data_IF_298554456091
#
_entry.id   IF_298554456091
#
_cell.length_a   1.000
_cell.length_b   1.000
_cell.length_c   1.000
_cell.angle_alpha   90.00
_cell.angle_beta   90.00
_cell.angle_gamma   90.00
#
_symmetry.space_group_name_H-M   'P 1'
#
loop_
_entity.id
_entity.type
_entity.pdbx_description
1 polymer ?
#
# COMPACT_ATOMS: atom_id res chain seq x y z
N UNK A 1 7.24 1.14 -10.49
CA UNK A 1 6.86 0.35 -9.46
C UNK A 1 6.13 -0.45 -9.92
N UNK A 2 6.53 -2.07 -9.23
CA UNK A 2 5.95 -3.11 -9.50
C UNK A 2 4.29 -3.26 -9.41
N UNK A 3 3.47 -3.79 -10.00
CA UNK A 3 1.62 -3.91 -10.09
C UNK A 3 2.18 -5.15 -9.23
N UNK A 4 1.52 -4.71 -8.37
CA UNK A 4 1.19 -6.16 -6.94
C UNK A 4 -0.38 -6.73 -7.72
N UNK A 5 -1.01 -5.96 -8.56
CA UNK A 5 -2.33 -6.08 -9.22
C UNK A 5 -2.25 -7.75 -9.86
N UNK A 6 -3.86 -8.03 -9.71
CA UNK A 6 -4.32 -9.60 -11.01
C UNK A 6 -5.14 -9.43 -11.54
N UNK A 7 -5.48 -9.95 -12.41
CA UNK A 7 -6.78 -10.52 -13.01
C UNK A 7 -6.84 -11.83 -12.89
N UNK A 8 -8.05 -12.38 -12.41
CA UNK A 8 -8.44 -13.44 -11.86
C UNK A 8 -8.68 -14.31 -13.31
N UNK A 9 -8.16 -15.53 -13.42
CA UNK A 9 -8.33 -16.13 -14.79
C UNK A 9 -9.52 -16.58 -14.64
N UNK A 10 -10.08 -16.97 -16.35
CA UNK A 10 -11.56 -17.30 -16.16
C UNK A 10 -12.73 -16.79 -15.62
N UNK A 11 -12.25 -15.24 -15.11
CA UNK A 11 -13.42 -14.91 -14.62
C UNK A 11 -12.67 -13.31 -14.97
N UNK A 12 -14.79 -12.37 -14.96
CA UNK A 12 -14.08 -11.03 -14.94
C UNK A 12 -13.72 -10.11 -14.28
N UNK A 13 -12.74 -10.30 -13.14
CA UNK A 13 -12.45 -9.70 -12.19
C UNK A 13 -10.63 -9.35 -12.24
N UNK A 14 -10.67 -8.22 -11.79
CA UNK A 14 -9.41 -7.82 -11.39
C UNK A 14 -9.47 -6.87 -10.75
N UNK A 15 -8.29 -7.65 -9.57
CA UNK A 15 -8.00 -6.84 -8.00
C UNK A 15 -6.60 -6.06 -7.93
N UNK A 16 -6.42 -4.74 -7.82
CA UNK A 16 -5.95 -3.92 -7.82
C UNK A 16 -5.10 -3.64 -8.94
N UNK A 17 -5.41 -4.00 -10.21
CA UNK A 17 -4.97 -4.05 -11.24
C UNK A 17 -6.05 -3.18 -12.07
N UNK A 18 -5.33 -1.99 -12.97
CA UNK A 18 -6.36 -0.90 -13.91
C UNK A 18 -5.73 -0.55 -14.61
N UNK A 19 -4.80 -1.02 -15.36
CA UNK A 19 -5.05 -1.75 -16.90
C UNK A 19 -5.91 -2.23 -17.69
N UNK A 20 -6.99 -1.83 -18.28
CA UNK A 20 -7.65 -1.96 -18.87
C UNK A 20 -7.19 -2.05 -20.18
N UNK A 21 -6.95 -1.69 -20.75
CA UNK A 21 -6.52 -1.96 -21.98
C UNK A 21 -5.98 -3.59 -22.18
N UNK A 22 -5.18 -3.69 -21.10
CA UNK A 22 -4.36 -5.24 -20.71
C UNK A 22 -5.37 -6.36 -20.29
N UNK A 23 -6.66 -6.05 -19.67
CA UNK A 23 -7.45 -6.96 -19.25
C UNK A 23 -9.18 -6.73 -19.84
N UNK A 24 -9.17 -6.68 -21.33
CA UNK A 24 -10.37 -6.01 -22.15
C UNK A 24 -11.64 -7.10 -21.37
N UNK A 25 -11.18 -8.31 -21.11
CA UNK A 25 -12.31 -9.36 -20.65
C UNK A 25 -12.78 -8.81 -19.10
N UNK A 26 -12.14 -8.10 -18.30
CA UNK A 26 -12.26 -7.89 -17.18
C UNK A 26 -13.94 -6.49 -16.62
N UNK A 27 -14.65 -6.47 -16.09
CA UNK A 27 -15.56 -6.01 -15.76
C UNK A 27 -15.77 -5.70 -14.26
N UNK A 28 -15.35 -6.09 -13.65
CA UNK A 28 -15.48 -5.75 -11.93
C UNK A 28 -14.01 -5.79 -11.33
N UNK A 29 -13.77 -4.73 -11.25
CA UNK A 29 -12.79 -4.44 -10.72
C UNK A 29 -12.83 -3.73 -8.76
N UNK A 30 -11.78 -4.28 -8.09
CA UNK A 30 -11.68 -4.42 -6.43
C UNK A 30 -10.51 -3.98 -6.20
N UNK A 31 -10.68 -3.42 -5.28
CA UNK A 31 -9.28 -2.12 -4.75
C UNK A 31 -9.19 -2.86 -2.94
N UNK A 32 -8.13 -3.02 -2.73
CA UNK A 32 -7.91 -3.86 -1.73
C UNK A 32 -7.87 -2.52 -0.27
N UNK A 33 -7.14 -1.95 -0.79
CA UNK A 33 -6.61 -0.72 -0.03
C UNK A 33 -5.49 0.38 -0.45
N UNK A 34 -5.75 1.88 -0.35
CA UNK A 34 -4.80 2.74 -1.07
C UNK A 34 -3.11 3.20 -0.88
N UNK A 35 -2.68 1.73 -0.63
CA UNK A 35 -1.37 2.13 -1.05
C UNK A 35 -0.95 2.43 -2.76
N UNK A 36 0.35 2.49 -2.89
CA UNK A 36 0.61 3.23 -4.36
C UNK A 36 0.66 2.73 -5.08
N UNK A 37 1.19 0.95 -4.89
CA UNK A 37 1.43 -0.18 -5.36
C UNK A 37 0.43 -0.88 -6.05
N UNK A 38 -0.88 -0.54 -5.11
CA UNK A 38 -2.28 -1.56 -5.78
C UNK A 38 -3.18 -0.50 -6.21
N UNK A 39 -2.84 0.92 -6.23
CA UNK A 39 -3.46 1.86 -7.43
C UNK A 39 -2.74 2.59 -8.61
N UNK A 40 -1.50 1.60 -8.64
CA UNK A 40 -0.88 2.14 -10.59
C UNK A 40 -1.84 1.89 -11.24
N UNK A 41 -2.00 3.15 -12.24
CA UNK A 41 -3.09 3.39 -13.24
C UNK A 41 -4.64 3.77 -13.24
N UNK A 42 -4.40 4.27 -11.69
CA UNK A 42 -5.83 4.35 -11.15
C UNK A 42 -5.97 6.05 -11.17
N UNK A 43 -6.12 6.18 -11.35
CA UNK A 43 -6.54 7.72 -11.45
C UNK A 43 -7.93 8.75 -11.33
N UNK A 44 -7.91 10.04 -11.45
CA UNK A 44 -9.56 10.89 -11.53
C UNK A 44 -10.08 10.72 -12.48
N UNK A 45 -9.44 10.53 -13.59
CA UNK A 45 -10.02 10.05 -14.85
C UNK A 45 -10.71 8.69 -14.95
N UNK A 46 -10.39 8.20 -14.25
CA UNK A 46 -11.11 7.06 -14.48
C UNK A 46 -12.66 6.75 -14.61
N UNK A 47 -13.16 6.31 -15.21
CA UNK A 47 -14.37 5.90 -15.91
C UNK A 47 -14.98 5.02 -16.30
N UNK A 48 -14.32 3.91 -16.50
CA UNK A 48 -14.70 2.53 -17.42
C UNK A 48 -15.83 1.55 -16.65
N UNK A 49 -15.20 1.36 -14.98
CA UNK A 49 -15.94 0.31 -14.27
C UNK A 49 -16.53 0.83 -12.63
N UNK A 50 -17.11 0.15 -12.46
CA UNK A 50 -17.65 0.66 -10.56
C UNK A 50 -16.06 -0.48 -9.99
N UNK A 51 -15.85 0.51 -8.88
CA UNK A 51 -14.50 0.47 -8.17
C UNK A 51 -15.34 -0.37 -6.91
N UNK A 52 -15.18 -1.86 -6.57
CA UNK A 52 -15.68 -2.07 -5.27
C UNK A 52 -14.31 -2.09 -4.42
N UNK A 53 -14.70 -2.13 -3.06
CA UNK A 53 -13.78 -2.12 -1.92
C UNK A 53 -14.43 -1.55 -0.43
N UNK A 54 -13.78 -1.31 0.68
CA UNK A 54 -14.29 -1.10 1.60
C UNK A 54 -14.84 0.60 1.99
N UNK A 55 -15.91 0.58 2.97
CA UNK A 55 -16.35 2.20 2.98
C UNK A 55 -14.67 3.12 3.55
N UNK A 56 -14.07 2.85 4.22
CA UNK A 56 -12.99 3.42 4.57
C UNK A 56 -12.01 3.37 3.01
N UNK A 57 -11.55 2.41 2.27
CA UNK A 57 -11.14 2.85 1.72
C UNK A 57 -11.94 3.53 0.12
N UNK A 58 -13.02 3.56 0.16
CA UNK A 58 -13.65 4.44 -0.59
C UNK A 58 -13.75 6.16 -0.21
N UNK A 59 -13.92 6.31 0.92
CA UNK A 59 -13.28 7.76 1.49
C UNK A 59 -11.95 8.21 1.16
N UNK A 60 -11.06 7.21 1.53
CA UNK A 60 -9.77 7.10 0.75
C UNK A 60 -9.38 7.64 -0.69
N UNK A 61 -10.00 7.24 -1.16
CA UNK A 61 -10.28 6.94 -2.85
C UNK A 61 -10.90 8.40 -3.41
N UNK A 62 -11.65 9.13 -2.50
CA UNK A 62 -12.44 10.39 -2.91
C UNK A 62 -11.51 11.22 -2.48
N UNK A 63 -10.79 11.29 -0.97
CA UNK A 63 -9.87 12.42 -1.09
C UNK A 63 -8.64 12.29 -1.77
N UNK A 64 -8.11 11.01 -1.80
CA UNK A 64 -6.56 11.43 -2.27
C UNK A 64 -6.61 10.99 -3.95
N UNK A 65 -7.33 10.67 -4.31
CA UNK A 65 -7.20 10.10 -6.29
C UNK A 65 -8.85 10.93 -6.80
N UNK A 66 -9.28 11.40 -6.11
CA UNK A 66 -10.61 12.52 -6.62
C UNK A 66 -11.58 11.57 -7.37
N UNK A 67 -11.24 10.25 -7.98
CA UNK A 67 -12.10 9.53 -8.32
C UNK A 67 -13.60 9.48 -8.38
N UNK A 68 -14.15 9.86 -9.28
CA UNK A 68 -16.14 10.15 -9.56
C UNK A 68 -16.77 9.59 -8.51
N UNK A 69 -17.53 10.05 -7.77
CA UNK A 69 -18.72 8.79 -6.90
C UNK A 69 -19.29 8.01 -7.40
N UNK A 70 -19.78 8.38 -8.65
CA UNK A 70 -20.72 7.19 -9.41
C UNK A 70 -19.85 6.34 -10.06
N UNK A 71 -18.43 5.86 -9.50
CA UNK A 71 -17.70 4.77 -9.94
C UNK A 71 -17.18 3.60 -8.83
N UNK A 72 -17.20 4.78 -7.18
CA UNK A 72 -16.83 3.83 -5.84
C UNK A 72 -18.15 2.88 -5.60
N UNK A 73 -18.12 1.95 -5.21
CA UNK A 73 -19.12 0.96 -4.75
C UNK A 73 -18.63 0.45 -3.49
N UNK A 74 -18.86 1.10 -2.53
CA UNK A 74 -18.21 0.65 -0.85
C UNK A 74 -19.31 -0.64 -0.85
N UNK A 75 -18.37 -1.60 -0.03
CA UNK A 75 -19.37 -3.16 0.63
C UNK A 75 -18.51 -3.31 1.99
N UNK A 76 -19.76 -3.45 2.83
CA UNK A 76 -19.85 -3.74 4.16
C UNK A 76 -18.84 -4.71 4.60
N UNK A 77 -18.25 -4.75 5.85
CA UNK A 77 -17.01 -5.80 5.90
C UNK A 77 -17.73 -7.20 6.09
N UNK A 78 -17.78 -8.04 6.70
CA UNK A 78 -18.68 -9.66 6.99
C UNK A 78 -20.06 -9.73 6.22
N UNK A 79 -20.10 -8.81 5.69
CA UNK A 79 -21.34 -9.07 5.02
C UNK A 79 -21.44 -9.44 3.48
N UNK A 80 -22.16 -10.61 3.37
CA UNK A 80 -21.56 -11.65 1.46
C UNK A 80 -22.66 -10.40 0.19
N UNK A 81 -21.98 -9.80 -0.33
CA UNK A 81 -22.45 -9.04 -1.25
C UNK A 81 -22.67 -10.05 -2.55
N UNK A 82 -23.81 -9.76 -3.35
CA UNK A 82 -23.99 -10.56 -4.52
C UNK A 82 -24.17 -9.36 -5.76
N UNK A 83 -23.27 -9.82 -6.77
CA UNK A 83 -22.82 -8.61 -8.00
C UNK A 83 -23.50 -10.05 -8.91
N UNK A 84 -23.44 -9.49 -10.18
CA UNK A 84 -23.80 -10.12 -11.25
C UNK A 84 -22.06 -10.57 -12.29
N UNK A 85 -22.31 -11.80 -12.77
CA UNK A 85 -21.27 -12.07 -13.45
C UNK A 85 -21.40 -12.07 -15.39
N UNK A 86 -22.94 -11.86 -15.43
CA UNK A 86 -23.47 -11.53 -16.97
C UNK A 86 -24.29 -10.25 -17.03
N UNK A 87 -24.77 -10.36 -18.45
CA UNK A 87 -25.97 -9.07 -18.27
C UNK A 87 -27.01 -9.44 -17.99
N UNK A 88 -27.38 -11.18 -17.99
CA UNK A 88 -29.15 -11.61 -17.74
C UNK A 88 -29.31 -11.93 -15.95
N UNK A 89 -28.28 -11.61 -15.07
CA UNK A 89 -28.10 -12.29 -13.92
C UNK A 89 -28.15 -13.47 -14.23
N UNK A 90 -27.59 -14.73 -14.50
CA UNK A 90 -27.74 -15.79 -14.40
C UNK A 90 -26.63 -16.64 -13.60
N UNK A 91 -25.33 -16.07 -13.78
CA UNK A 91 -24.39 -16.08 -12.88
C UNK A 91 -24.34 -15.06 -12.31
N UNK A 92 -23.93 -14.92 -11.12
CA UNK A 92 -23.65 -14.58 -9.94
C UNK A 92 -22.22 -14.86 -9.15
N UNK A 93 -21.66 -13.65 -8.46
CA UNK A 93 -20.66 -13.51 -7.68
C UNK A 93 -20.83 -13.31 -6.55
N UNK A 94 -20.79 -13.95 -5.27
CA UNK A 94 -20.89 -13.37 -3.87
C UNK A 94 -19.39 -13.31 -3.50
N UNK A 95 -19.46 -11.92 -2.86
CA UNK A 95 -17.69 -11.53 -2.51
C UNK A 95 -18.42 -10.70 -1.13
N UNK A 96 -17.36 -11.22 0.10
CA UNK A 96 -17.24 -11.06 1.43
C UNK A 96 -15.90 -9.95 1.42
N UNK A 97 -15.85 -9.20 2.12
CA UNK A 97 -14.97 -8.58 2.90
C UNK A 97 -14.55 -8.91 4.22
N UNK A 98 -13.21 -8.96 3.98
CA UNK A 98 -12.76 -9.82 5.51
C UNK A 98 -11.33 -8.79 5.77
N UNK A 99 -11.01 -8.02 7.29
CA UNK A 99 -10.73 -7.01 7.67
C UNK A 99 -9.25 -7.43 7.56
N UNK A 100 -8.10 -7.19 6.56
CA UNK A 100 -6.67 -7.16 6.70
C UNK A 100 -5.67 -7.49 7.84
N UNK A 101 -6.52 -6.23 8.93
CA UNK A 101 -5.17 -5.96 9.63
C UNK A 101 -3.86 -5.46 8.82
N UNK A 102 -3.61 -4.79 8.00
CA UNK A 102 -2.52 -4.37 6.93
C UNK A 102 -2.13 -2.94 7.43
N UNK A 103 -3.22 -1.84 7.03
CA UNK A 103 -3.56 0.08 7.04
C UNK A 103 -5.19 -0.16 7.06
N UNK A 104 -5.52 1.21 7.48
CA UNK A 104 -6.83 1.51 7.45
C UNK A 104 -7.74 1.04 6.08
N UNK A 105 -8.86 0.26 6.24
CA UNK A 105 -9.37 0.51 5.02
C UNK A 105 -8.86 -0.72 4.00
N UNK A 106 -7.64 -1.49 4.98
CA UNK A 106 -7.30 -3.10 3.98
C UNK A 106 -8.13 -3.90 4.17
N UNK A 107 -9.08 -5.00 2.92
CA UNK A 107 -9.66 -5.42 3.07
C UNK A 107 -8.80 -7.25 2.17
N UNK A 108 -9.03 -8.18 2.30
CA UNK A 108 -9.05 -9.49 1.54
C UNK A 108 -10.77 -10.05 1.67
N UNK A 109 -10.71 -9.99 -0.17
CA UNK A 109 -11.66 -10.85 -0.62
C UNK A 109 -11.89 -12.53 -1.09
N UNK A 110 -13.33 -12.59 -0.30
CA UNK A 110 -13.47 -13.69 -0.62
C UNK A 110 -14.87 -14.00 -1.76
N UNK A 111 -14.03 -14.26 -3.05
CA UNK A 111 -15.22 -14.18 -4.20
C UNK A 111 -15.37 -15.89 -4.29
N UNK A 112 -16.65 -16.33 -4.38
CA UNK A 112 -17.54 -17.22 -4.29
C UNK A 112 -18.48 -17.24 -5.94
N UNK A 113 -18.09 -18.37 -6.89
CA UNK A 113 -18.66 -18.45 -7.96
C UNK A 113 -18.94 -19.64 -8.36
N UNK A 114 -19.03 -19.96 -9.96
CA UNK A 114 -18.77 -20.82 -10.70
C UNK A 114 -17.30 -21.28 -10.88
N UNK A 115 -16.57 -20.52 -10.82
CA UNK A 115 -15.62 -20.46 -10.85
C UNK A 115 -14.30 -21.41 -9.04
N UNK A 116 -15.76 -21.77 -8.44
CA UNK A 116 -15.51 -22.56 -6.65
C UNK A 116 -15.10 -20.48 -5.98
N UNK A 117 -14.23 -21.19 -5.29
CA UNK A 117 -14.00 -19.75 -3.89
C UNK A 117 -12.32 -19.43 -4.14
N UNK A 118 -12.15 -18.20 -3.97
CA UNK A 118 -10.88 -17.57 -4.30
C UNK A 118 -10.99 -16.49 -3.00
N UNK A 119 -9.70 -16.84 -2.30
CA UNK A 119 -9.67 -15.82 -1.21
C UNK A 119 -8.14 -15.21 -1.71
N UNK A 120 -8.51 -13.79 -2.05
CA UNK A 120 -7.45 -12.98 -2.16
C UNK A 120 -7.23 -12.09 -1.34
N UNK A 121 -6.05 -11.71 -0.50
CA UNK A 121 -5.17 -11.84 0.61
C UNK A 121 -5.30 -9.77 0.47
N UNK A 122 -4.92 -9.12 -0.64
CA UNK A 122 -4.09 -8.50 -0.65
C UNK A 122 -3.03 -8.01 0.19
N UNK A 123 -2.57 -7.14 0.82
CA UNK A 123 -1.67 -6.86 1.19
C UNK A 123 -2.29 -7.14 3.36
N UNK A 124 -2.08 -8.21 3.86
CA UNK A 124 -2.70 -8.16 5.45
C UNK A 124 -1.57 -9.19 6.55
N UNK A 125 -1.62 -8.54 7.57
CA UNK A 125 -1.12 -9.25 8.75
C UNK A 125 -2.45 -10.14 9.31
N UNK A 126 -1.91 -11.36 9.72
CA UNK A 126 -2.21 -12.77 10.03
C UNK A 126 -2.76 -12.35 11.46
N UNK A 127 -3.97 -12.42 12.02
CA UNK A 127 -4.41 -12.89 13.47
C UNK A 127 -5.06 -13.92 13.80
N UNK A 128 -5.16 -14.95 14.20
CA UNK A 128 -5.91 -16.00 14.92
C UNK A 128 -7.34 -15.61 15.06
N UNK A 129 -7.71 -14.27 15.41
CA UNK A 129 -9.00 -13.61 14.74
C UNK A 129 -9.85 -13.92 13.80
N UNK A 130 -8.70 -13.85 12.67
CA UNK A 130 -9.43 -13.63 11.32
C UNK A 130 -10.11 -15.18 10.83
N UNK A 131 -9.65 -16.11 11.55
CA UNK A 131 -10.16 -17.28 10.96
C UNK A 131 -12.27 -17.92 11.52
N UNK A 132 -12.04 -16.89 12.95
CA UNK A 132 -13.13 -17.03 13.37
C UNK A 132 -13.97 -15.87 12.76
N UNK A 133 -13.44 -15.64 11.25
CA UNK A 133 -14.96 -14.72 10.52
C UNK A 133 -15.81 -16.11 10.11
N UNK A 134 -16.83 -15.81 10.05
CA UNK A 134 -17.68 -16.48 9.68
C UNK A 134 -17.63 -16.93 8.29
N UNK A 135 -17.63 -16.58 7.39
CA UNK A 135 -16.75 -17.00 5.84
C UNK A 135 -15.99 -17.60 5.80
N UNK A 136 -14.78 -18.16 6.70
CA UNK A 136 -13.73 -18.54 6.94
C UNK A 136 -13.59 -19.15 7.80
N UNK A 137 -14.78 -20.43 8.70
CA UNK A 137 -15.17 -20.96 9.62
C UNK A 137 -15.07 -22.16 8.72
N UNK A 138 -15.15 -23.53 9.76
CA UNK A 138 -14.95 -24.93 8.86
C UNK A 138 -15.35 -25.46 8.22
N UNK A 139 -15.94 -25.04 6.73
CA UNK A 139 -16.70 -25.44 6.08
C UNK A 139 -16.41 -25.07 4.69
N UNK A 140 -15.87 -24.07 4.64
CA UNK A 140 -15.51 -23.49 3.88
C UNK A 140 -14.44 -24.03 2.91
N UNK A 141 -14.40 -24.54 1.50
CA UNK A 141 -12.54 -24.86 1.20
C UNK A 141 -12.82 -23.75 0.51
N UNK A 142 -11.34 -23.37 0.48
CA UNK A 142 -10.78 -21.97 -0.51
C UNK A 142 -10.59 -23.07 -1.66
N UNK A 143 -10.96 -22.84 -3.11
CA UNK A 143 -9.88 -23.73 -3.92
C UNK A 143 -8.77 -22.93 -4.68
N UNK A 144 -8.44 -21.56 -4.25
CA UNK A 144 -7.78 -20.41 -5.03
C UNK A 144 -7.06 -19.56 -3.39
N UNK A 145 -5.98 -19.74 -2.96
CA UNK A 145 -5.33 -18.67 -2.36
C UNK A 145 -4.52 -17.56 -2.78
N UNK A 146 -4.96 -16.25 -3.48
CA UNK A 146 -3.85 -15.75 -3.81
C UNK A 146 -3.41 -15.11 -2.51
N UNK A 147 -2.46 -14.75 -1.81
CA UNK A 147 -1.20 -14.93 -0.79
C UNK A 147 0.03 -13.59 -1.11
N UNK A 148 -0.62 -12.92 -0.11
CA UNK A 148 0.76 -12.10 0.34
C UNK A 148 2.08 -12.43 0.63
N UNK A 149 3.29 -12.56 -0.29
CA UNK A 149 4.29 -13.45 0.00
C UNK A 149 5.64 -12.59 0.92
N UNK A 150 4.87 -11.29 0.60
CA UNK A 150 6.06 -10.18 1.07
C UNK A 150 7.01 -10.42 1.80
N UNK A 151 6.59 -11.42 2.84
CA UNK A 151 7.70 -11.40 4.35
C UNK A 151 7.55 -12.85 4.14
N UNK A 152 7.81 -13.90 2.87
CA UNK A 152 7.82 -15.41 2.73
C UNK A 152 9.54 -15.48 2.67
N UNK A 153 10.04 -15.01 3.83
CA UNK A 153 11.66 -15.81 3.59
C UNK A 153 11.53 -16.42 5.23
N UNK A 154 11.74 -17.93 5.24
CA UNK A 154 11.88 -19.00 6.93
C UNK A 154 13.02 -18.07 7.58
N UNK A 155 13.84 -17.53 7.12
CA UNK A 155 15.07 -17.71 7.57
C UNK A 155 15.24 -15.67 8.29
N UNK A 156 13.94 -15.33 8.30
CA UNK A 156 13.93 -13.93 8.62
C UNK A 156 12.73 -14.14 10.03
N UNK A 157 13.15 -13.23 10.94
CA UNK A 157 12.29 -13.06 12.27
C UNK A 157 11.53 -12.07 11.93
N UNK A 158 10.24 -11.40 12.68
CA UNK A 158 9.79 -10.45 12.36
C UNK A 158 8.87 -10.18 14.12
N UNK A 159 9.51 -9.00 14.90
CA UNK A 159 8.59 -9.17 16.03
C UNK A 159 7.29 -8.88 16.06
N UNK A 160 6.49 -9.26 16.66
CA UNK A 160 4.72 -8.11 16.37
C UNK A 160 4.77 -7.24 16.89
N UNK A 161 3.83 -6.42 16.28
CA UNK A 161 3.76 -4.84 16.26
C UNK A 161 3.91 -4.46 17.59
N UNK A 162 3.25 -5.05 18.85
CA UNK A 162 3.19 -4.91 20.38
C UNK A 162 4.62 -4.72 20.66
N UNK A 163 5.54 -5.77 20.58
CA UNK A 163 6.99 -5.92 20.67
C UNK A 163 7.94 -4.64 20.10
N UNK A 164 7.40 -4.58 18.83
CA UNK A 164 8.37 -3.50 17.78
C UNK A 164 7.55 -1.94 18.57
N UNK A 165 6.49 -1.79 18.61
CA UNK A 165 5.93 -0.27 19.58
C UNK A 165 6.44 -0.74 20.76
N UNK A 166 6.62 -1.05 21.52
CA UNK A 166 7.23 -1.75 23.18
C UNK A 166 9.03 -0.99 22.83
N UNK A 167 9.67 -1.52 21.82
CA UNK A 167 11.21 -1.24 21.67
C UNK A 167 10.63 0.50 21.22
N UNK A 168 10.30 1.09 20.32
CA UNK A 168 9.84 1.97 20.23
C UNK A 168 9.67 3.42 21.47
N UNK A 169 8.79 2.49 22.12
CA UNK A 169 8.13 3.53 23.60
C UNK A 169 9.73 3.19 24.57
N UNK A 170 10.64 2.58 24.70
CA UNK A 170 11.98 2.28 25.14
C UNK A 170 13.02 3.22 24.75
N UNK A 171 13.46 3.34 23.28
CA UNK A 171 13.83 4.35 22.10
C UNK A 171 13.52 5.70 23.36
N UNK A 172 12.13 6.11 22.87
CA UNK A 172 11.93 7.12 23.43
C UNK A 172 11.82 7.82 24.72
N UNK A 173 12.11 6.46 25.56
CA UNK A 173 11.70 6.88 26.98
C UNK A 173 13.40 7.15 27.31
N UNK A 174 14.36 6.06 27.16
CA UNK A 174 15.85 6.61 27.17
C UNK A 174 16.59 7.86 26.47
N UNK A 175 15.85 8.41 25.91
CA UNK A 175 15.89 9.84 25.16
C UNK A 175 15.31 11.08 25.55
N UNK A 176 14.39 11.26 26.92
CA UNK A 176 13.24 12.40 27.52
C UNK A 176 13.75 13.74 26.88
N UNK A 177 15.04 14.21 26.96
CA UNK A 177 15.51 15.59 26.01
C UNK A 177 15.40 15.86 24.27
N UNK A 178 15.05 14.74 23.93
CA UNK A 178 15.41 14.58 22.50
C UNK A 178 13.85 14.96 22.03
N UNK A 179 13.85 15.71 20.75
CA UNK A 179 12.59 15.32 19.94
C UNK A 179 12.45 14.42 19.33
N UNK A 180 11.63 14.00 18.86
CA UNK A 180 11.14 12.62 18.14
C UNK A 180 11.09 13.09 16.70
N UNK A 181 11.32 12.35 15.39
CA UNK A 181 11.10 12.00 14.45
C UNK A 181 10.70 10.81 14.03
N UNK A 182 9.05 10.12 13.94
CA UNK A 182 8.92 9.31 13.23
C UNK A 182 8.59 8.96 11.73
N UNK A 183 9.84 8.53 10.98
CA UNK A 183 9.42 8.23 9.55
C UNK A 183 8.57 7.20 9.19
N UNK A 184 7.75 7.45 8.13
CA UNK A 184 5.96 6.71 7.64
C UNK A 184 6.12 6.69 6.51
N UNK A 185 5.21 6.16 5.56
CA UNK A 185 4.74 5.37 4.56
C UNK A 185 3.82 6.92 4.21
N UNK A 186 2.61 6.98 3.46
CA UNK A 186 1.63 7.93 3.57
C UNK A 186 0.33 7.43 3.88
N UNK A 187 0.62 5.55 4.04
CA UNK A 187 -0.92 5.30 4.54
C UNK A 187 -0.49 3.86 5.90
N UNK A 188 -1.23 3.81 6.83
CA UNK A 188 -0.70 2.91 7.97
C UNK A 188 0.43 3.34 8.84
N UNK A 189 0.22 2.43 10.21
CA UNK A 189 1.25 2.42 11.87
C UNK A 189 0.50 4.01 12.09
N UNK A 190 -0.96 4.36 12.11
CA UNK A 190 -1.57 5.13 12.70
C UNK A 190 -1.77 4.71 13.78
N UNK A 191 -2.20 3.22 14.04
CA UNK A 191 -1.96 3.10 15.94
C UNK A 191 -0.87 2.89 16.69
N UNK A 192 0.16 3.13 15.92
CA UNK A 192 1.60 3.26 16.31
C UNK A 192 1.28 4.58 17.10
N UNK A 193 1.25 5.30 16.07
CA UNK A 193 0.83 7.03 16.29
C UNK A 193 0.24 7.14 17.63
N UNK A 194 -0.81 7.33 17.69
CA UNK A 194 -2.21 6.81 18.76
C UNK A 194 -1.32 5.80 20.30
N UNK A 195 -0.73 5.37 19.83
CA UNK A 195 -0.01 4.28 21.18
C UNK A 195 0.72 5.27 21.68
N UNK A 196 1.74 6.19 20.91
CA UNK A 196 2.98 7.46 21.62
C UNK A 196 2.09 8.17 21.84
N UNK A 197 0.93 9.10 21.18
CA UNK A 197 0.36 10.13 22.31
C UNK A 197 0.04 9.60 23.36
N UNK A 198 -0.90 8.53 23.67
CA UNK A 198 -1.54 8.16 24.52
C UNK A 198 -0.22 8.09 25.86
N UNK A 199 0.78 7.14 25.46
CA UNK A 199 1.87 6.72 26.25
C UNK A 199 2.81 7.90 26.83
N UNK A 200 3.21 9.06 26.01
CA UNK A 200 3.30 10.14 26.26
C UNK A 200 2.88 11.34 26.85
N UNK A 201 1.29 11.33 26.65
CA UNK A 201 0.28 12.26 26.54
C UNK A 201 1.00 13.25 26.02
N UNK A 202 1.11 13.33 24.75
CA UNK A 202 1.79 14.35 23.45
C UNK A 202 1.08 14.64 22.41
N UNK A 203 1.22 15.80 22.17
CA UNK A 203 0.89 15.81 20.75
C UNK A 203 1.48 15.10 19.42
N UNK A 204 0.92 14.81 18.52
CA UNK A 204 1.97 14.17 17.59
C UNK A 204 1.61 14.76 16.25
N UNK A 205 2.73 15.68 16.13
CA UNK A 205 3.11 17.03 15.07
C UNK A 205 2.72 16.05 13.56
N UNK A 206 2.49 16.46 12.63
CA UNK A 206 1.87 16.06 10.95
C UNK A 206 1.74 16.93 10.05
N UNK A 207 1.97 16.40 8.97
CA UNK A 207 1.56 17.05 8.13
C UNK A 207 0.14 17.64 7.41
N UNK A 208 -0.02 19.06 7.35
CA UNK A 208 -1.27 19.17 6.50
C UNK A 208 -2.12 18.11 5.73
N UNK A 209 -1.50 17.49 4.84
CA UNK A 209 -1.76 16.60 4.43
C UNK A 209 -1.95 14.64 4.76
N UNK A 210 -1.60 14.58 5.77
CA UNK A 210 -1.79 13.73 6.76
C UNK A 210 -2.54 14.05 7.40
N UNK A 211 -2.62 15.34 8.23
CA UNK A 211 -4.15 15.71 9.01
C UNK A 211 -5.14 15.51 8.04
N UNK A 212 -5.42 15.78 6.88
CA UNK A 212 -6.41 15.36 5.72
C UNK A 212 -6.79 14.09 6.15
N UNK A 213 -5.96 13.32 5.99
CA UNK A 213 -6.17 11.66 6.18
C UNK A 213 -6.83 11.08 7.23
N UNK A 214 -5.81 11.43 8.62
CA UNK A 214 -5.78 11.33 10.00
C UNK A 214 -7.70 11.69 10.10
N UNK A 215 -8.05 12.87 9.51
CA UNK A 215 -9.82 13.36 9.85
C UNK A 215 -10.64 12.35 9.27
N UNK A 216 -10.28 11.91 7.84
CA UNK A 216 -11.21 11.55 7.50
C UNK A 216 -11.25 10.20 7.54
N UNK A 217 -10.59 9.32 8.07
CA UNK A 217 -10.39 8.07 8.98
C UNK A 217 -11.02 8.35 10.59
N UNK A 218 -11.54 9.50 10.50
CA UNK A 218 -12.15 9.87 11.85
C UNK A 218 -11.58 9.33 12.73
N UNK A 219 -10.06 9.56 12.96
CA UNK A 219 -8.85 9.20 14.41
C UNK A 219 -9.05 9.67 15.38
N UNK A 220 -9.16 9.90 16.67
CA UNK A 220 -9.19 10.65 18.16
C UNK A 220 -8.30 11.73 17.93
N UNK A 221 -8.25 12.90 18.03
CA UNK A 221 -7.61 14.41 18.31
C UNK A 221 -6.86 14.49 19.59
N UNK A 222 -5.42 13.79 18.99
CA UNK A 222 -3.90 13.50 19.45
C UNK A 222 -3.30 14.21 18.23
N UNK A 223 -3.60 14.58 17.42
CA UNK A 223 -2.71 15.08 16.16
C UNK A 223 -2.58 16.43 15.86
N UNK A 224 -1.55 16.79 15.27
CA UNK A 224 -1.06 18.72 15.45
C UNK A 224 -1.12 18.90 14.04
N UNK A 225 -1.25 20.10 13.48
CA UNK A 225 -0.27 20.39 12.50
C UNK A 225 0.55 22.08 13.00
N UNK A 226 0.85 22.65 14.34
CA UNK A 226 1.01 23.31 15.12
C UNK A 226 2.33 22.84 15.18
N UNK A 227 3.59 23.29 14.85
CA UNK A 227 4.83 22.96 15.03
C UNK A 227 5.01 23.19 16.20
N UNK A 228 6.12 22.44 16.82
CA UNK A 228 6.41 21.97 18.32
C UNK A 228 5.76 22.23 19.32
N UNK A 229 4.23 21.48 19.00
CA UNK A 229 3.11 21.15 20.09
C UNK A 229 3.17 20.07 20.56
N UNK A 230 4.35 19.23 20.25
CA UNK A 230 4.72 18.16 20.48
C UNK A 230 6.19 17.78 20.16
N UNK A 231 6.52 16.82 21.42
CA UNK A 231 7.72 16.76 21.03
C UNK A 231 8.49 15.47 19.68
N UNK A 232 7.17 14.61 19.66
CA UNK A 232 6.97 13.63 18.49
C UNK A 232 6.09 14.08 17.36
N UNK A 233 7.24 13.81 16.39
CA UNK A 233 6.34 14.23 14.79
C UNK A 233 6.51 13.13 13.66
N UNK A 234 5.54 12.94 13.08
CA UNK A 234 5.38 12.14 12.19
C UNK A 234 5.59 12.90 10.64
N UNK A 235 6.87 12.25 9.40
CA UNK A 235 7.42 12.76 8.84
C UNK A 235 7.03 11.27 7.61
N UNK A 236 7.23 11.98 6.16
CA UNK A 236 7.79 10.87 5.42
C UNK A 236 8.82 10.46 5.17
N UNK A 237 9.08 9.10 5.52
CA UNK A 237 10.82 7.77 5.77
C UNK A 237 11.61 9.13 4.85
N UNK A 238 11.30 9.32 3.18
CA UNK A 238 11.94 10.30 2.44
C UNK A 238 12.55 11.50 3.01
N UNK A 239 11.97 12.05 3.75
CA UNK A 239 12.20 13.20 4.59
C UNK A 239 13.59 13.09 5.54
N UNK A 240 13.75 11.53 5.79
CA UNK A 240 14.86 11.41 7.09
C UNK A 240 16.21 11.21 5.90
N UNK A 241 16.73 11.86 6.22
CA UNK A 241 18.20 12.17 5.24
C UNK A 241 19.27 13.11 6.48
N UNK A 242 20.51 12.67 6.36
CA UNK A 242 21.84 13.13 6.68
C UNK A 242 21.68 14.85 6.70
N UNK A 243 20.99 15.56 5.62
CA UNK A 243 21.34 16.77 5.76
C UNK A 243 19.45 17.56 7.18
N UNK A 244 18.66 16.76 7.00
CA UNK A 244 17.57 17.12 7.51
C UNK A 244 17.66 16.57 8.94
N UNK A 245 18.64 15.57 9.68
CA UNK A 245 18.95 15.00 11.08
C UNK A 245 19.93 16.13 11.34
N UNK A 246 20.61 16.69 10.47
CA UNK A 246 22.02 17.81 11.27
C UNK A 246 21.02 18.67 11.53
N UNK A 247 20.13 19.58 10.50
CA UNK A 247 19.67 20.57 10.87
C UNK A 247 18.67 20.72 11.89
N UNK A 248 17.75 19.49 12.34
CA UNK A 248 17.23 19.39 13.66
C UNK A 248 17.93 19.63 14.42
N UNK A 249 19.00 18.90 14.51
CA UNK A 249 20.38 18.75 15.88
C UNK A 249 20.60 20.47 15.96
N UNK A 250 20.61 20.90 14.76
CA UNK A 250 21.32 22.27 15.13
C UNK A 250 20.81 23.13 16.18
N UNK A 251 18.93 22.78 15.79
CA UNK A 251 18.13 23.96 16.88
C UNK A 251 17.73 22.84 17.83
N UNK A 252 17.71 21.73 18.14
CA UNK A 252 17.47 20.53 19.44
C UNK A 252 17.68 19.19 19.05
N UNK A 253 17.73 18.34 20.32
CA UNK A 253 18.39 17.25 20.11
C UNK A 253 17.76 16.39 19.42
N UNK A 254 17.52 15.76 18.17
CA UNK A 254 16.27 14.88 17.78
C UNK A 254 17.05 13.85 17.29
N UNK A 255 16.01 12.65 17.31
CA UNK A 255 16.64 11.43 17.04
C UNK A 255 15.31 10.75 15.71
N UNK A 256 15.66 10.08 14.95
CA UNK A 256 14.63 9.69 14.07
C UNK A 256 14.96 8.23 14.32
N UNK A 257 13.41 7.69 14.19
CA UNK A 257 13.00 6.08 14.35
C UNK A 257 12.02 5.84 12.88
N UNK A 258 12.65 4.68 12.84
CA UNK A 258 12.28 4.34 11.87
C UNK A 258 11.31 2.83 11.65
N UNK A 259 10.18 2.53 11.77
CA UNK A 259 9.18 1.64 12.03
C UNK A 259 9.51 0.67 10.78
N UNK A 260 10.09 -0.14 10.56
CA UNK A 260 10.13 -0.89 8.87
C UNK A 260 10.54 -2.18 9.23
N UNK A 261 9.61 -3.09 8.01
CA UNK A 261 10.03 -4.27 7.84
C UNK A 261 11.37 -4.76 6.61
N UNK A 262 11.44 -3.55 5.85
CA UNK A 262 12.34 -3.49 5.21
C UNK A 262 13.70 -3.77 5.90
N UNK A 263 14.60 -4.56 5.39
CA UNK A 263 16.01 -4.76 6.31
C UNK A 263 17.32 -3.53 5.83
N UNK A 264 16.70 -2.64 6.35
CA UNK A 264 17.60 -1.15 6.75
C UNK A 264 18.70 -1.17 7.62
N UNK A 265 20.18 -0.22 7.33
CA UNK A 265 20.78 -0.14 8.13
C UNK A 265 21.12 1.23 8.43
N UNK A 266 21.04 1.93 9.15
CA UNK A 266 21.63 3.31 9.64
C UNK A 266 23.09 2.89 10.37
N UNK A 267 23.79 4.07 9.65
CA UNK A 267 25.01 4.39 9.98
C UNK A 267 25.34 5.67 11.14
N UNK A 268 23.97 6.32 11.63
CA UNK A 268 24.00 7.72 11.78
C UNK A 268 23.30 7.18 13.47
N UNK A 269 24.02 7.62 14.47
CA UNK A 269 23.85 7.44 15.92
C UNK A 269 22.10 7.98 16.41
N UNK A 270 21.78 9.04 15.48
CA UNK A 270 20.35 9.40 16.04
C UNK A 270 19.25 8.66 15.21
N UNK A 271 19.99 7.91 14.22
CA UNK A 271 18.52 6.87 13.99
C UNK A 271 18.67 5.19 13.84
N UNK A 272 17.46 5.48 14.44
CA UNK A 272 17.13 4.01 14.93
C UNK A 272 15.86 3.52 13.85
N UNK A 273 16.20 2.07 14.02
CA UNK A 273 15.71 1.44 12.69
C UNK A 273 14.60 0.18 13.31
N UNK A 274 13.87 0.15 13.90
CA UNK A 274 12.84 -0.80 14.52
C UNK A 274 12.75 -1.98 13.54
N UNK A 275 12.38 -3.04 13.72
CA UNK A 275 11.86 -4.00 12.76
C UNK A 275 10.03 -3.90 13.53
N UNK A 276 9.23 -3.18 12.14
CA UNK A 276 7.95 -3.36 12.21
C UNK A 276 7.17 -3.74 11.14
N UNK A 277 6.92 -4.47 11.06
CA UNK A 277 5.60 -4.84 9.88
C UNK A 277 4.15 -4.45 10.14
N UNK A 278 3.40 -4.73 8.54
CA UNK A 278 1.96 -4.21 8.20
C UNK A 278 1.81 -5.53 7.60
N UNK A 279 2.61 -6.55 7.23
CA UNK A 279 2.64 -7.90 6.49
C UNK A 279 2.86 -8.69 7.60
N UNK A 280 2.61 -10.02 7.13
CA UNK A 280 2.56 -11.54 7.50
C UNK A 280 3.84 -11.73 8.06
N UNK A 281 4.51 -11.99 9.26
CA UNK A 281 5.34 -13.01 9.06
C UNK A 281 5.72 -14.54 8.39
N UNK A 282 6.35 -15.08 8.08
CA UNK A 282 6.79 -16.25 7.72
C UNK A 282 5.85 -17.08 8.30
N UNK A 283 6.12 -17.32 10.07
CA UNK A 283 5.44 -18.20 10.45
C UNK A 283 3.49 -17.78 10.22
N UNK A 284 3.58 -16.93 10.77
CA UNK A 284 2.11 -16.24 10.06
C UNK A 284 1.47 -16.55 8.97
N UNK A 285 2.35 -16.82 8.29
CA UNK A 285 2.00 -16.94 6.79
C UNK A 285 2.02 -18.52 6.89
N UNK A 286 2.13 -19.39 7.44
CA UNK A 286 2.48 -21.36 7.56
C UNK A 286 1.44 -21.48 8.41
N UNK A 287 1.22 -21.10 9.73
CA UNK A 287 -0.33 -21.19 10.56
C UNK A 287 -1.20 -20.76 9.47
N UNK A 288 -1.39 -19.34 8.94
CA UNK A 288 -2.81 -19.34 7.87
C UNK A 288 -3.03 -20.36 7.34
N UNK A 289 -1.78 -20.44 6.38
CA UNK A 289 -2.25 -21.38 5.11
C UNK A 289 -2.37 -22.76 5.99
N UNK A 290 -1.50 -23.33 7.23
CA UNK A 290 -1.56 -24.61 7.59
C UNK A 290 -3.53 -24.71 7.76
N UNK A 291 -3.81 -23.55 8.41
CA UNK A 291 -5.25 -23.82 9.03
C UNK A 291 -6.50 -23.38 7.81
N UNK A 292 -6.40 -22.61 6.60
CA UNK A 292 -7.17 -22.49 5.59
C UNK A 292 -7.00 -24.20 4.96
N UNK A 293 -6.14 -24.85 4.23
CA UNK A 293 -5.63 -25.38 3.58
C UNK A 293 -6.41 -25.48 2.43
N UNK A 294 -5.73 -24.67 1.30
CA UNK A 294 -6.46 -24.32 0.40
C UNK A 294 -5.72 -25.23 -0.74
N UNK A 295 -7.09 -25.44 -1.91
CA UNK A 295 -5.87 -26.30 -2.90
C UNK A 295 -5.27 -26.12 -3.76
N UNK A 296 -4.97 -24.47 -4.16
CA UNK A 296 -3.95 -24.08 -4.44
C UNK A 296 -3.46 -22.65 -3.94
N UNK A 297 -2.30 -22.44 -4.00
CA UNK A 297 -1.38 -21.15 -3.39
C UNK A 297 -1.17 -20.26 -4.69
N UNK A 298 -1.32 -19.17 -4.84
CA UNK A 298 -0.78 -18.29 -6.06
C UNK A 298 0.04 -16.85 -5.48
N UNK A 299 1.00 -16.61 -5.50
CA UNK A 299 1.59 -15.36 -5.07
C UNK A 299 1.24 -14.08 -5.58
N UNK A 300 0.99 -12.91 -4.94
CA UNK A 300 0.45 -11.58 -5.22
C UNK A 300 1.88 -10.76 -5.09
N UNK A 301 3.02 -10.94 -4.85
CA UNK A 301 4.32 -10.45 -5.19
C UNK A 301 5.24 -11.07 -6.17
N UNK A 302 5.73 -10.71 -6.86
CA UNK A 302 6.71 -11.14 -8.10
C UNK A 302 5.54 -12.55 -8.90
N UNK A 303 6.75 -13.56 -9.10
CA UNK A 303 6.40 -14.88 -9.90
C UNK A 303 6.17 -16.46 -8.94
N UNK A 304 7.34 -15.89 -7.61
CA UNK A 304 7.61 -16.96 -7.47
C UNK A 304 6.89 -17.74 -6.14
N UNK A 305 6.15 -18.91 -6.21
CA UNK A 305 5.72 -19.40 -5.26
C UNK A 305 6.33 -19.49 -3.81
N UNK A 306 5.87 -19.64 -3.03
CA UNK A 306 6.65 -20.15 -1.77
C UNK A 306 7.08 -21.29 -1.40
N UNK A 307 7.94 -21.71 -2.04
CA UNK A 307 8.44 -23.06 -2.38
C UNK A 307 7.68 -24.39 -1.11
N UNK A 308 8.04 -23.83 0.14
CA UNK A 308 7.95 -24.65 1.52
C UNK A 308 6.24 -24.19 1.93
N UNK A 309 5.35 -23.43 1.48
CA UNK A 309 4.15 -23.17 2.00
C UNK A 309 3.62 -23.71 0.79
N UNK A 310 4.04 -24.20 -0.43
CA UNK A 310 3.46 -25.17 -1.44
C UNK A 310 3.20 -26.67 -0.44
N UNK A 311 4.42 -26.96 0.11
CA UNK A 311 4.38 -28.40 1.28
C UNK A 311 3.13 -28.56 1.92
N UNK A 312 2.89 -27.09 2.66
CA UNK A 312 1.36 -27.35 3.59
C UNK A 312 0.34 -27.92 2.45
N UNK A 313 -0.07 -27.80 1.40
CA UNK A 313 -1.57 -27.66 0.70
C UNK A 313 -1.96 -29.31 0.58
N UNK A 314 -2.99 -29.79 0.26
CA UNK A 314 -3.65 -30.79 0.28
C UNK A 314 -3.35 -31.36 -1.16
N UNK A 315 -3.08 -33.00 -1.48
CA UNK A 315 -2.31 -33.35 -2.44
C UNK A 315 -4.24 -33.14 -3.80
N UNK A 316 -4.58 -32.61 -3.92
CA UNK A 316 -6.16 -31.97 -4.41
C UNK A 316 -5.41 -31.62 -5.66
N UNK A 317 -6.19 -32.09 -6.74
CA UNK A 317 -6.42 -31.46 -8.20
C UNK A 317 -7.06 -30.37 -8.02
N UNK A 318 -6.54 -29.12 -8.52
CA UNK A 318 -7.63 -28.21 -8.61
C UNK A 318 -8.36 -28.60 -10.05
N UNK A 319 -9.96 -27.76 -9.67
CA UNK A 319 -10.66 -28.48 -10.86
C UNK A 319 -10.70 -27.87 -11.88
N UNK A 320 -10.95 -28.48 -13.10
CA UNK A 320 -10.78 -27.19 -14.32
C UNK A 320 -12.30 -26.14 -14.08
N UNK A 321 -11.95 -24.93 -14.69
CA UNK A 321 -13.15 -23.75 -14.54
C UNK A 321 -13.52 -24.25 -15.84
N UNK A 322 -15.24 -24.30 -16.07
CA UNK A 322 -15.70 -24.11 -17.07
C UNK A 322 -16.24 -22.77 -16.92
N UNK A 323 -15.98 -21.92 -18.06
CA UNK A 323 -16.83 -20.59 -17.96
C UNK A 323 -18.01 -20.50 -18.91
N UNK A 324 -19.21 -20.21 -18.05
CA UNK A 324 -20.71 -19.91 -18.67
C UNK A 324 -20.78 -19.43 -19.49
N UNK A 325 -21.29 -19.63 -20.67
CA UNK A 325 -21.21 -19.24 -22.12
C UNK A 325 -21.74 -17.51 -21.76
N UNK A 326 -23.02 -16.96 -21.10
CA UNK A 326 -23.30 -15.95 -19.86
C UNK A 326 -22.36 -15.26 -19.86
N UNK A 327 -21.47 -15.72 -19.36
CA UNK A 327 -19.97 -14.43 -18.63
C UNK A 327 -19.42 -14.85 -19.93
N UNK A 328 -18.74 -15.84 -20.46
CA UNK A 328 -18.09 -15.48 -21.84
C UNK A 328 -18.26 -14.59 -22.86
N UNK A 329 -19.72 -14.59 -23.10
CA UNK A 329 -20.00 -12.98 -23.76
C UNK A 329 -19.77 -11.82 -23.02
N UNK A 330 -20.39 -12.02 -21.91
CA UNK A 330 -20.08 -10.58 -21.35
C UNK A 330 -18.90 -10.06 -21.14
N UNK A 331 -17.70 -10.81 -20.53
CA UNK A 331 -16.12 -10.87 -21.17
C UNK A 331 -16.41 -10.31 -22.11
N UNK A 332 -16.28 -10.72 -23.64
CA UNK A 332 -16.31 -9.98 -24.58
C UNK A 332 -16.93 -9.35 -25.37
N UNK A 333 -17.77 -8.93 -24.75
CA UNK A 333 -18.96 -7.59 -24.31
C UNK A 333 -17.81 -6.24 -25.14
N UNK A 334 -17.42 -5.21 -26.18
CA UNK A 334 -16.74 -4.57 -25.91
C UNK A 334 -17.49 -2.90 -25.13
N UNK A 335 -17.05 -2.23 -24.70
CA UNK A 335 -17.84 -1.45 -23.79
C UNK A 335 -18.47 -0.44 -24.49
N UNK A 336 -19.72 -0.44 -24.77
CA UNK A 336 -20.13 0.84 -25.57
C UNK A 336 -20.15 2.08 -24.77
N UNK A 337 -18.98 2.71 -25.93
CA UNK A 337 -18.92 4.08 -25.56
C UNK A 337 -20.56 4.74 -25.09
N UNK A 338 -20.68 5.02 -24.21
CA UNK A 338 -22.01 6.41 -23.94
C UNK A 338 -21.21 7.81 -24.34
N UNK A 339 -21.46 7.89 -25.74
CA UNK A 339 -21.67 9.21 -26.19
C UNK A 339 -22.65 9.74 -25.56
N UNK A 340 -22.31 10.39 -24.37
CA UNK A 340 -23.17 10.81 -23.57
C UNK A 340 -24.27 11.92 -25.04
N UNK A 341 -25.36 12.07 -25.02
CA UNK A 341 -26.09 12.39 -25.59
C UNK A 341 -26.41 14.31 -25.15
N UNK A 342 -25.32 14.70 -25.65
CA UNK A 342 -25.26 16.17 -26.40
C UNK A 342 -26.13 15.63 -27.43
N UNK A 343 -26.85 16.80 -27.60
CA UNK A 343 -27.38 16.71 -28.84
C UNK A 343 -26.85 17.28 -30.17
N UNK A 344 -26.03 16.65 -30.45
CA UNK A 344 -25.09 16.70 -32.04
C UNK A 344 -26.78 16.60 -32.89
N UNK A 345 -27.04 17.68 -33.42
CA UNK A 345 -27.70 18.61 -34.44
C UNK A 345 -27.35 17.87 -35.49
N UNK A 346 -28.10 17.39 -36.37
CA UNK A 346 -28.19 16.07 -37.41
C UNK A 346 -27.29 17.15 -38.49
N UNK A 347 -26.40 17.44 -38.71
CA UNK A 347 -25.34 17.47 -39.68
C UNK A 347 -25.79 16.98 -41.08
N UNK A 348 -26.39 17.27 -41.61
CA UNK A 348 -27.19 17.13 -43.01
C UNK A 348 -25.85 16.60 -44.15
N UNK A 349 -25.53 15.57 -44.14
CA UNK A 349 -24.99 14.73 -45.16
C UNK A 349 -24.77 15.42 -46.55
N UNK A 350 -23.91 15.92 -46.25
CA UNK A 350 -23.98 16.33 -48.07
C UNK A 350 -22.80 15.25 -48.64
N UNK A 351 -23.88 14.86 -49.62
CA UNK A 351 -23.15 13.87 -50.83
C UNK A 351 -21.77 14.35 -51.62
N UNK A 352 -21.03 13.72 -51.09
CA UNK A 352 -19.30 13.88 -51.79
C UNK A 352 -18.89 13.21 -52.68
N UNK A 353 -19.41 14.00 -53.80
CA UNK A 353 -19.10 13.78 -55.07
C UNK A 353 -17.88 13.12 -54.93
N UNK A 354 -17.42 11.78 -55.36
CA UNK A 354 -16.17 11.11 -55.74
C UNK A 354 -15.15 12.21 -56.52
N UNK A 355 -13.68 12.97 -55.79
CA UNK A 355 -12.89 13.22 -56.22
C UNK A 355 -11.84 12.08 -56.38
N UNK A 356 -11.50 12.54 -58.31
CA UNK A 356 -10.73 11.40 -58.54
C UNK A 356 -9.37 11.78 -58.55
N UNK A 357 -8.67 10.75 -58.18
CA UNK A 357 -7.12 11.11 -57.57
C UNK A 357 -6.33 11.87 -58.51
N UNK A 358 -5.72 13.16 -58.04
CA UNK A 358 -4.75 13.90 -58.71
C UNK A 358 -3.52 13.57 -58.44
N UNK A 359 -2.42 12.71 -59.07
CA UNK A 359 -1.32 12.50 -59.11
C UNK A 359 -0.53 13.39 -58.86
N UNK A 360 0.35 13.57 -57.90
CA UNK A 360 1.64 14.71 -57.77
C UNK A 360 2.66 14.22 -58.57
N UNK A 361 2.94 15.10 -59.80
CA UNK A 361 4.07 15.12 -60.77
C UNK A 361 5.16 15.54 -59.93
N UNK A 362 6.15 15.00 -59.47
CA UNK A 362 7.78 15.82 -59.29
C UNK A 362 8.51 15.84 -60.42
N UNK A 363 8.56 17.69 -60.25
CA UNK A 363 9.46 17.98 -61.63
C UNK A 363 10.72 18.12 -61.21
N UNK A 364 11.76 18.06 -61.23
CA UNK A 364 13.09 18.49 -61.02
C UNK A 364 13.81 19.69 -60.82
N UNK A 365 14.13 20.71 -60.57
CA UNK A 365 14.38 22.02 -60.10
C UNK A 365 15.57 22.45 -61.35
N UNK A 366 15.63 23.35 -62.19
CA UNK A 366 16.90 23.18 -62.89
C UNK A 366 18.05 24.37 -62.07
N UNK A 367 19.49 23.96 -62.45
CA UNK A 367 20.67 24.27 -61.97
C UNK A 367 20.61 25.85 -62.89
N UNK A 368 20.71 27.12 -61.85
CA UNK A 368 21.97 28.48 -61.90
C UNK A 368 21.64 29.63 -61.51
N UNK A 369 22.32 29.95 -60.73
CA UNK A 369 22.76 31.77 -60.73
C UNK A 369 22.32 32.18 -59.51
N UNK A 370 23.56 32.33 -58.40
CA UNK A 370 23.70 33.73 -57.74
C UNK A 370 23.12 34.87 -57.72
N UNK A 371 23.29 34.71 -56.00
CA UNK A 371 23.27 36.04 -55.54
C UNK A 371 22.62 37.36 -55.63
N UNK A 372 22.07 38.25 -54.28
CA UNK A 372 21.72 38.52 -53.18
C UNK A 372 21.05 39.68 -52.64
N UNK A 373 21.12 39.68 -51.12
CA UNK A 373 20.79 40.78 -49.83
C UNK A 373 19.28 41.03 -49.65
N UNK A 374 19.29 41.35 -48.27
CA UNK A 374 18.77 42.03 -47.44
C UNK A 374 17.07 42.07 -46.87
N UNK A 375 17.58 41.65 -45.52
CA UNK A 375 16.71 42.07 -44.64
C UNK A 375 15.36 42.50 -44.24
N UNK A 376 14.95 42.32 -43.21
CA UNK A 376 13.99 42.80 -42.17
C UNK A 376 12.47 42.25 -42.31
N UNK A 377 12.33 41.74 -40.44
CA UNK A 377 11.43 42.23 -39.63
C UNK A 377 10.37 41.02 -39.97
N UNK A 378 10.10 40.69 -38.49
CA UNK A 378 9.51 40.33 -37.42
C UNK A 378 7.76 40.02 -37.73
N UNK A 379 7.43 38.93 -37.40
CA UNK A 379 6.50 38.78 -36.65
C UNK A 379 5.95 37.45 -35.82
N UNK A 380 5.49 37.19 -34.50
CA UNK A 380 5.58 35.82 -34.11
C UNK A 380 4.50 34.47 -34.20
N UNK A 381 5.10 33.14 -35.21
CA UNK A 381 4.67 32.13 -35.16
C UNK A 381 4.32 31.40 -33.64
N UNK A 382 3.15 31.03 -33.45
CA UNK A 382 2.37 29.99 -32.18
C UNK A 382 3.56 28.72 -32.77
N UNK A 383 3.67 28.01 -31.83
CA UNK A 383 4.23 26.35 -32.18
C UNK A 383 2.91 25.84 -32.00
N UNK A 384 2.31 24.99 -32.66
CA UNK A 384 1.41 24.20 -32.60
C UNK A 384 2.33 22.73 -31.60
N UNK A 385 1.86 22.56 -30.54
CA UNK A 385 2.78 21.31 -29.50
C UNK A 385 2.11 20.05 -30.00
N UNK A 386 3.00 19.29 -30.99
CA UNK A 386 3.23 17.92 -30.75
C UNK A 386 3.30 16.90 -29.84
N UNK A 387 2.21 16.56 -29.14
CA UNK A 387 2.49 15.79 -28.21
C UNK A 387 3.08 14.27 -27.97
N UNK A 388 4.54 14.08 -28.31
CA UNK A 388 4.95 13.28 -28.66
C UNK A 388 4.86 12.93 -26.74
N UNK A 389 4.40 11.19 -26.78
CA UNK A 389 4.81 10.37 -25.20
C UNK A 389 6.04 10.01 -25.12
N UNK A 390 6.40 10.61 -24.64
CA UNK A 390 7.98 10.36 -23.79
C UNK A 390 7.63 9.55 -22.77
N UNK A 391 7.80 8.12 -22.70
CA UNK A 391 8.19 7.08 -21.50
C UNK A 391 9.16 7.82 -20.77
N UNK A 392 8.81 8.46 -19.61
CA UNK A 392 10.18 8.74 -18.63
C UNK A 392 10.37 7.58 -17.61
N UNK A 393 11.47 6.71 -18.34
CA UNK A 393 12.45 6.00 -17.62
C UNK A 393 13.31 6.97 -16.64
N UNK A 394 12.00 7.05 -15.23
CA UNK A 394 12.96 7.62 -14.28
C UNK A 394 13.98 6.35 -13.33
N UNK A 395 14.51 5.44 -13.95
CA UNK A 395 15.86 4.84 -13.22
C UNK A 395 17.08 5.96 -13.55
N UNK A 396 17.12 7.83 -12.80
CA UNK A 396 18.15 7.92 -12.41
C UNK A 396 18.76 7.78 -10.94
N UNK A 397 19.66 6.83 -11.21
CA UNK A 397 20.90 6.51 -9.76
C UNK A 397 21.53 7.49 -10.05
N UNK A 398 20.56 8.83 -8.92
CA UNK A 398 21.55 9.46 -8.51
C UNK A 398 22.22 8.81 -7.01
N UNK A 399 23.38 9.35 -7.14
CA UNK A 399 24.54 9.11 -6.05
C UNK A 399 23.98 10.13 -5.27
N UNK A 400 22.65 9.27 -4.53
CA UNK A 400 22.27 10.25 -2.73
C UNK A 400 23.56 10.05 -2.42
N UNK A 401 24.45 11.02 -1.79
CA UNK A 401 25.61 11.39 -0.95
C UNK A 401 25.13 11.73 0.53
N UNK A 402 23.86 12.07 0.73
CA UNK A 402 22.99 12.35 1.54
C UNK A 402 22.41 10.88 1.92
N UNK A 403 22.44 9.90 1.70
CA UNK A 403 21.55 8.58 2.29
C UNK A 403 21.92 7.84 3.70
N UNK A 404 21.63 8.57 4.29
CA UNK A 404 22.01 7.54 5.73
C UNK A 404 21.64 6.08 5.52
N UNK A 405 20.95 5.81 5.01
CA UNK A 405 20.07 3.82 5.22
C UNK A 405 20.75 3.65 3.67
N UNK A 406 20.75 1.98 3.99
CA UNK A 406 21.45 0.93 3.24
C UNK A 406 20.45 0.03 3.21
N UNK A 407 19.93 -0.48 1.91
CA UNK A 407 19.09 -1.39 1.94
C UNK A 407 20.16 -2.77 2.03
N UNK A 408 20.19 -3.41 2.61
CA UNK A 408 21.03 -4.75 2.83
C UNK A 408 20.28 -5.89 1.66
N UNK A 409 19.54 -6.15 1.44
CA UNK A 409 18.80 -7.08 0.33
C UNK A 409 19.04 -6.62 -0.79
N UNK A 410 19.60 -5.68 -1.48
CA UNK A 410 20.31 -5.44 -2.53
C UNK A 410 21.92 -5.03 -2.66
N UNK A 411 22.21 -5.14 -1.51
CA UNK A 411 23.42 -5.97 -1.84
C UNK A 411 24.29 -7.55 -2.12
N UNK A 412 23.08 -8.35 -2.16
CA UNK A 412 23.42 -9.71 -2.46
C UNK A 412 23.24 -10.22 -4.01
N UNK A 413 23.64 -10.04 -5.00
CA UNK A 413 23.29 -10.29 -6.02
C UNK A 413 24.11 -11.77 -5.97
N UNK A 414 23.07 -12.96 -6.35
CA UNK A 414 24.13 -14.00 -6.75
C UNK A 414 24.76 -13.94 -8.12
N UNK A 415 25.90 -13.88 -7.83
CA UNK A 415 26.72 -13.86 -8.86
C UNK A 415 26.99 -15.53 -9.42
N UNK A 416 25.81 -15.68 -10.33
CA UNK A 416 25.72 -16.91 -11.34
C UNK A 416 26.79 -16.71 -12.78
N UNK A 417 27.77 -16.88 -11.84
CA UNK A 417 28.78 -18.05 -13.17
C UNK A 417 30.48 -18.04 -12.79
N UNK A 418 30.76 -19.47 -12.26
CA UNK A 418 31.96 -19.74 -12.66
C UNK A 418 32.06 -21.09 -11.32
N UNK A 419 32.01 -22.24 -12.03
CA UNK A 419 32.88 -23.75 -11.42
C UNK A 419 34.04 -23.22 -10.87
N UNK A 420 34.32 -23.49 -10.07
CA UNK A 420 35.43 -23.81 -9.53
C UNK A 420 35.84 -23.70 -7.60
N UNK A 421 35.87 -25.00 -7.53
CA UNK A 421 36.35 -25.31 -6.17
C UNK A 421 36.15 -24.13 -4.76
N UNK A 422 35.90 -24.67 -3.68
CA UNK A 422 36.37 -24.14 -2.83
C UNK A 422 36.98 -23.11 -1.89
N UNK A 423 36.40 -22.01 -1.72
CA UNK A 423 36.72 -20.99 -0.83
C UNK A 423 35.25 -20.63 0.16
N UNK A 424 35.29 -21.00 1.35
CA UNK A 424 34.20 -20.50 2.67
C UNK A 424 34.70 -18.69 2.73
N UNK A 425 34.18 -17.48 2.16
CA UNK A 425 33.73 -16.27 2.41
C UNK A 425 33.06 -16.20 3.60
N UNK A 426 33.54 -16.64 5.23
CA UNK A 426 33.16 -16.13 6.20
C UNK A 426 33.13 -14.23 6.64
N UNK A 427 32.29 -13.83 6.01
CA UNK A 427 31.89 -12.28 6.30
C UNK A 427 31.80 -12.50 7.99
N UNK A 428 33.00 -11.70 8.20
CA UNK A 428 33.29 -11.19 9.80
C UNK A 428 32.70 -9.69 9.82
N UNK A 429 31.26 -10.05 9.73
CA UNK A 429 30.51 -8.94 10.60
C UNK A 429 31.22 -8.74 11.88
N UNK A 430 32.14 -8.09 11.88
CA UNK A 430 32.92 -7.10 13.74
C UNK A 430 31.47 -6.99 14.01
N UNK A 431 30.38 -7.56 14.76
CA UNK A 431 29.70 -7.28 15.70
C UNK A 431 30.41 -6.47 17.29
N UNK A 432 30.68 -5.15 17.44
CA UNK A 432 30.92 -4.55 18.17
C UNK A 432 29.97 -4.13 19.45
N UNK A 433 28.97 -5.12 19.41
CA UNK A 433 28.34 -5.43 20.97
C UNK A 433 29.54 -5.09 21.84
N UNK A 434 29.22 -3.56 22.55
CA UNK A 434 29.60 -3.52 23.63
C UNK A 434 29.20 -4.52 25.07
N UNK A 435 30.41 -5.33 25.24
CA UNK A 435 30.12 -6.47 26.40
C UNK A 435 29.98 -5.96 27.67
N UNK A 436 29.03 -4.60 27.76
CA UNK A 436 28.63 -3.87 29.15
C UNK A 436 26.95 -4.16 29.59
N UNK A 437 26.84 -5.51 28.74
CA UNK A 437 24.79 -5.64 29.47
C UNK A 437 25.21 -7.50 29.85
N UNK A 438 26.21 -7.73 30.36
CA UNK A 438 25.49 -8.86 31.15
C UNK A 438 26.37 -9.00 32.34
N UNK A 439 25.23 -8.89 33.34
CA UNK A 439 24.94 -9.27 34.85
C UNK A 439 24.25 -8.51 35.16
N UNK A 440 22.88 -9.50 35.40
CA UNK A 440 22.61 -9.30 36.30
C UNK A 440 21.45 -10.30 36.45
N UNK A 441 22.22 -10.82 37.90
CA UNK A 441 21.90 -12.57 38.03
C UNK A 441 20.85 -12.51 39.01
N UNK A 442 19.28 -13.32 39.25
CA UNK A 442 18.93 -13.94 40.01
C UNK A 442 18.62 -13.00 41.42
N UNK A 443 17.81 -12.40 41.87
CA UNK A 443 17.30 -12.41 43.29
C UNK A 443 15.90 -12.14 43.27
N UNK A 444 15.44 -12.73 44.66
CA UNK A 444 13.97 -13.84 44.71
C UNK A 444 13.02 -12.83 45.29
N UNK A 445 11.66 -13.24 44.84
CA UNK A 445 10.79 -12.74 45.77
C UNK A 445 10.45 -12.83 47.41
N UNK A 446 10.54 -11.19 47.64
CA UNK A 446 9.77 -11.21 48.87
C UNK A 446 9.36 -9.51 49.26
N UNK A 447 8.57 -8.95 49.65
CA UNK A 447 8.06 -8.39 50.78
C UNK A 447 7.31 -6.82 50.03
N UNK A 448 5.90 -6.52 50.53
CA UNK A 448 5.68 -5.79 50.91
C UNK A 448 5.94 -4.28 51.43
N UNK A 449 5.80 -2.88 50.95
CA UNK A 449 5.52 -2.03 51.54
C UNK A 449 5.03 -1.09 51.04
N UNK A 450 3.71 -0.53 51.83
CA UNK A 450 2.82 0.28 51.74
C UNK A 450 3.35 1.98 51.95
N UNK A 451 2.97 3.11 50.67
CA UNK A 451 3.49 3.77 50.90
C UNK A 451 1.90 5.08 50.56
N UNK A 452 2.06 6.05 51.55
CA UNK A 452 1.25 6.76 51.27
C UNK A 452 1.03 7.77 50.51
N UNK A 453 -0.70 8.27 50.29
CA UNK A 453 -0.83 9.12 49.10
C UNK A 453 -0.98 10.77 50.24
N UNK A 454 -0.40 11.75 49.32
CA UNK A 454 -0.51 13.20 49.71
C UNK A 454 -0.59 13.70 48.64
N UNK A 455 -1.98 14.86 48.95
CA UNK A 455 -2.12 15.71 47.62
C UNK A 455 -1.74 16.81 47.08
N UNK A 456 -1.62 16.66 45.72
CA UNK A 456 -1.15 17.75 44.77
C UNK A 456 -2.41 18.52 44.35
N UNK A 457 -1.84 19.89 44.12
CA UNK A 457 -3.06 20.61 43.53
C UNK A 457 -2.76 20.70 42.18
N UNK A 458 -3.80 20.45 40.97
CA UNK A 458 -3.82 20.63 39.99
C UNK A 458 -3.72 21.99 39.10
N UNK A 459 -2.98 22.85 38.95
CA UNK A 459 -3.02 24.13 37.99
C UNK A 459 -4.04 23.31 36.51
N UNK A 460 -4.52 24.42 36.32
CA UNK A 460 -5.65 23.36 34.54
C UNK A 460 -5.40 24.09 33.59
N UNK A 461 -4.20 23.41 32.96
CA UNK A 461 -4.54 23.41 31.47
C UNK A 461 -5.06 22.63 31.07
N UNK A 462 -5.99 23.10 30.19
CA UNK A 462 -6.58 22.02 29.64
C UNK A 462 -5.89 21.00 27.95
N UNK A 463 -5.55 19.62 28.52
CA UNK A 463 -4.56 18.45 28.01
C UNK A 463 -5.60 17.81 27.47
N UNK A 464 -5.07 17.71 26.14
CA UNK A 464 -6.19 16.59 25.17
C UNK A 464 -6.57 15.63 25.22
N UNK A 465 -6.35 15.34 26.56
CA UNK A 465 -6.81 13.68 27.09
C UNK A 465 -8.15 13.75 28.04
N UNK A 466 -8.38 14.75 28.15
CA UNK A 466 -9.72 14.82 28.88
C UNK A 466 -11.04 14.41 28.54
N UNK A 467 -11.12 14.98 27.03
CA UNK A 467 -12.38 14.53 26.16
C UNK A 467 -12.19 13.23 25.56
N UNK A 468 -11.29 12.26 25.70
CA UNK A 468 -11.56 11.19 25.49
C UNK A 468 -12.55 10.07 26.70
N UNK A 469 -12.08 10.52 27.95
CA UNK A 469 -12.48 9.85 28.84
C UNK A 469 -14.14 10.37 28.86
N UNK A 470 -15.04 11.22 28.44
CA UNK A 470 -16.26 11.60 28.40
C UNK A 470 -17.31 10.58 27.37
N UNK A 471 -16.69 10.61 26.10
CA UNK A 471 -16.82 9.88 25.27
C UNK A 471 -17.41 8.37 25.60
N UNK A 472 -16.73 7.57 26.38
CA UNK A 472 -16.93 6.08 26.70
C UNK A 472 -18.40 6.16 27.64
N UNK A 473 -18.39 7.27 28.38
CA UNK A 473 -19.81 7.12 29.62
C UNK A 473 -21.41 7.09 29.37
N UNK A 474 -21.51 7.34 27.56
CA UNK A 474 -22.74 7.60 27.04
C UNK A 474 -23.65 6.70 26.28
N UNK A 475 -23.58 5.52 26.20
CA UNK A 475 -24.45 4.08 25.77
C UNK A 475 -24.50 3.24 27.26
N UNK A 476 -24.77 3.81 27.99
CA UNK A 476 -25.90 2.26 28.64
C UNK A 476 -26.98 3.06 29.28
N UNK A 477 -28.01 3.00 28.18
CA UNK A 477 -29.61 3.16 29.18
C UNK A 477 -30.51 3.12 28.12
N UNK A 478 -30.64 1.98 27.64
CA UNK A 478 -32.30 1.72 26.94
C UNK A 478 -32.18 0.66 25.92
#
# INVERSE_FOLDING_TARGET
MAVNGKVIPHTPLAVDFWQVRKCPGARLFFLTHMHSDHTVGLTSTWSNRPIYCSPTTATLLRLKLQVKEQWIHPLELGDPHMLPLDDIGKERLTVTLIEANHCPGAVMFLFEGYFGSILYTGDFRYTPSMLREPCLRTNTTIDVLYLDNTNCDPNRTLPSRKQATQQIKEIIRSHPSHNVVIGLYTLGKESLLLDLAMEFKTWIEVSFERMETLKALELPDVFTTDPGAGRIRAVYQSEIGFAALNQWNKQHPTLAILPTSRPLVSFHPNVHVVPYSDHSSYQELEDFVSALKPTSLLPIVGTCAPGNLSALLPSKKRPVILVPESVRQYMLRQPEIQLGSSAFTRLRSRHLRPVAPKGVIFESPPKGSTTPCEEDVCGPECPEEDASEEEMDTERSEKDSDSILIDISKTVTPNKNRGGAGDTWSLNIVQTVSEDVLVAESLPLSQHTQINHAPVEIVTNRRPFETIQQSTKGTQKC
#
